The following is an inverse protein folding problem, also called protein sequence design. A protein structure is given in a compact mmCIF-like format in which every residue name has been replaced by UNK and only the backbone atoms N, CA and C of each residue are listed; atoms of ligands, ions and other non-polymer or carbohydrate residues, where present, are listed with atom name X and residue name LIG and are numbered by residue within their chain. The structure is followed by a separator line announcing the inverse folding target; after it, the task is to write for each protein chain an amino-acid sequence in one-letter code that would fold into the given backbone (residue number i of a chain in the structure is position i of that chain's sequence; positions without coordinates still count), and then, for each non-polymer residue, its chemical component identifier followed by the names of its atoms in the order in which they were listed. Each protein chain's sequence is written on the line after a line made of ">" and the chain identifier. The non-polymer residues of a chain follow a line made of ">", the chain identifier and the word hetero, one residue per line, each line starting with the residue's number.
data_IF_199693590957
#
_entry.id   IF_199693590957
#
_cell.length_a   1.000
_cell.length_b   1.000
_cell.length_c   1.000
_cell.angle_alpha   90.00
_cell.angle_beta   90.00
_cell.angle_gamma   90.00
#
_symmetry.space_group_name_H-M   'P 1'
#
loop_
_entity.id
_entity.type
_entity.pdbx_description
1 polymer ?
#
# COMPACT_ATOMS: atom_id res chain seq x y z
N UNK A 1 13.22 4.77 2.43
CA UNK A 1 12.22 3.15 2.73
C UNK A 1 13.05 1.80 3.10
N UNK A 2 14.18 1.59 3.17
CA UNK A 2 14.54 0.25 3.64
C UNK A 2 15.00 0.69 5.28
N UNK A 3 15.38 1.96 5.28
CA UNK A 3 15.55 2.19 7.10
C UNK A 3 13.93 1.57 7.94
N UNK A 4 13.03 2.12 7.17
CA UNK A 4 11.15 1.81 7.80
C UNK A 4 10.88 0.37 7.83
N UNK A 5 11.59 -0.38 7.12
CA UNK A 5 11.43 -2.23 7.17
C UNK A 5 12.21 -2.51 8.30
N UNK A 6 13.40 -1.84 9.11
CA UNK A 6 14.11 -1.86 10.22
C UNK A 6 12.65 -1.25 11.39
N UNK A 7 12.21 -0.42 11.67
CA UNK A 7 11.74 0.48 12.22
C UNK A 7 10.36 0.11 12.16
N UNK A 8 9.65 -0.31 11.19
CA UNK A 8 8.14 -1.05 11.73
C UNK A 8 7.91 -2.56 11.46
N UNK A 9 9.43 -2.80 11.40
CA UNK A 9 9.41 -4.67 11.52
C UNK A 9 8.84 -5.20 10.53
N UNK A 10 8.89 -4.94 9.65
CA UNK A 10 8.51 -5.27 7.62
C UNK A 10 9.63 -5.59 6.98
N UNK A 11 8.95 -6.81 6.84
CA UNK A 11 9.96 -7.74 5.42
C UNK A 11 9.76 -7.18 3.78
N UNK A 12 8.47 -6.43 4.18
CA UNK A 12 8.06 -5.78 2.54
C UNK A 12 7.62 -4.72 3.18
N UNK A 13 7.33 -3.31 1.84
CA UNK A 13 7.13 -2.48 2.37
C UNK A 13 6.33 -1.88 0.78
N UNK A 14 5.86 -1.39 0.32
CA UNK A 14 5.12 -0.95 -1.05
C UNK A 14 4.19 0.03 -0.95
N UNK A 15 4.92 1.10 -2.18
CA UNK A 15 3.82 1.91 -2.38
C UNK A 15 3.07 1.92 -3.70
N UNK A 16 2.13 1.96 -3.28
CA UNK A 16 0.37 1.96 -4.21
C UNK A 16 0.46 3.41 -4.65
N UNK A 17 0.98 3.98 -5.48
CA UNK A 17 0.39 5.12 -6.11
C UNK A 17 -0.89 4.89 -7.41
N UNK A 18 -1.86 6.09 -7.01
CA UNK A 18 -2.80 6.15 -7.60
C UNK A 18 -2.43 6.80 -8.99
N UNK A 19 -3.11 7.41 -10.28
CA UNK A 19 -3.62 7.88 -11.18
C UNK A 19 -4.81 7.63 -11.79
N UNK A 20 -5.28 8.21 -12.46
CA UNK A 20 -6.59 8.34 -13.49
C UNK A 20 -6.41 7.47 -14.79
N UNK A 21 -4.88 7.75 -15.38
CA UNK A 21 -4.50 7.16 -16.48
C UNK A 21 -5.52 7.72 -17.84
N UNK A 22 -6.99 8.64 -17.54
CA UNK A 22 -7.47 9.36 -18.50
C UNK A 22 -7.78 10.59 -17.47
N UNK A 23 -8.71 11.69 -17.59
CA UNK A 23 -8.57 13.03 -17.28
C UNK A 23 -10.22 12.48 -16.59
N UNK A 24 -11.09 11.88 -16.26
CA UNK A 24 -12.31 11.58 -15.92
C UNK A 24 -12.33 11.65 -14.69
N UNK A 25 -12.12 12.99 -13.68
CA UNK A 25 -12.05 13.33 -12.50
C UNK A 25 -13.36 12.98 -11.78
N UNK A 26 -14.73 12.60 -12.32
CA UNK A 26 -15.65 12.50 -11.99
C UNK A 26 -16.38 10.92 -11.54
N UNK A 27 -15.38 10.36 -11.60
CA UNK A 27 -15.64 8.64 -11.95
C UNK A 27 -14.94 8.17 -10.28
N UNK A 28 -13.97 8.98 -9.88
CA UNK A 28 -13.89 8.61 -8.07
C UNK A 28 -12.70 7.50 -8.56
N UNK A 29 -11.91 7.02 -7.08
CA UNK A 29 -11.34 6.01 -6.88
C UNK A 29 -11.32 4.57 -7.10
N UNK A 30 -12.44 4.44 -7.32
CA UNK A 30 -12.93 2.88 -8.26
C UNK A 30 -12.62 2.31 -9.43
N UNK A 31 -12.60 3.65 -10.21
CA UNK A 31 -11.97 3.82 -11.33
C UNK A 31 -10.62 4.63 -11.50
N UNK A 32 -9.85 4.23 -10.79
CA UNK A 32 -8.87 4.78 -10.74
C UNK A 32 -8.03 3.62 -11.10
N UNK A 33 -6.83 3.99 -11.43
CA UNK A 33 -5.64 3.00 -12.11
C UNK A 33 -4.15 3.07 -10.95
N UNK A 34 -3.97 2.36 -10.67
CA UNK A 34 -2.54 2.35 -10.16
C UNK A 34 -1.16 1.24 -10.33
N UNK A 35 -0.05 1.94 -10.27
CA UNK A 35 1.19 0.81 -9.93
C UNK A 35 1.92 0.85 -8.68
N UNK A 36 2.63 0.34 -8.57
CA UNK A 36 3.78 0.19 -7.23
C UNK A 36 4.90 0.53 -7.51
N UNK A 37 5.17 1.62 -7.05
CA UNK A 37 5.96 2.65 -7.93
C UNK A 37 7.41 2.40 -6.65
N UNK A 38 7.39 2.38 -5.49
CA UNK A 38 8.65 1.72 -4.76
C UNK A 38 8.03 0.68 -4.34
N UNK A 39 9.17 -0.37 -3.69
CA UNK A 39 9.45 -1.27 -3.17
C UNK A 39 10.50 -1.31 -2.26
N UNK A 40 10.41 -1.51 -1.01
CA UNK A 40 11.57 -1.92 0.15
C UNK A 40 11.16 -3.57 0.62
N UNK A 41 12.28 -4.46 0.17
CA UNK A 41 12.22 -5.54 0.65
C UNK A 41 13.35 -6.08 1.81
N UNK A 42 13.45 -7.11 2.55
CA UNK A 42 14.49 -7.68 3.20
C UNK A 42 15.31 -8.25 2.35
N UNK A 43 14.47 -8.86 1.75
CA UNK A 43 15.37 -9.96 0.57
C UNK A 43 15.20 -9.80 -0.67
N UNK A 44 16.49 -9.10 -1.41
CA UNK A 44 16.57 -8.56 -2.76
C UNK A 44 15.64 -9.96 -4.15
N UNK A 45 15.74 -11.30 -3.33
CA UNK A 45 15.31 -12.16 -4.53
C UNK A 45 13.50 -12.00 -4.49
N UNK A 46 12.61 -11.50 -4.10
CA UNK A 46 11.33 -11.16 -3.97
C UNK A 46 11.18 -9.67 -4.62
N UNK A 47 11.91 -8.86 -5.31
CA UNK A 47 11.62 -7.61 -6.14
C UNK A 47 10.68 -8.48 -7.35
N UNK A 48 9.58 -8.12 -6.91
CA UNK A 48 8.85 -8.43 -8.21
C UNK A 48 7.40 -7.33 -8.16
N UNK A 49 7.05 -7.36 -7.15
CA UNK A 49 5.80 -6.70 -6.92
C UNK A 49 5.86 -5.37 -7.94
N UNK A 50 6.54 -4.05 -8.16
CA UNK A 50 6.67 -3.44 -9.27
C UNK A 50 6.46 -3.88 -10.50
N UNK A 51 7.14 -4.47 -11.16
CA UNK A 51 6.53 -5.04 -12.62
C UNK A 51 5.45 -5.81 -12.62
N UNK A 52 5.05 -6.20 -11.69
CA UNK A 52 3.56 -7.09 -11.89
C UNK A 52 1.98 -6.27 -11.39
N UNK A 53 2.76 -4.83 -10.87
CA UNK A 53 1.67 -3.90 -11.16
C UNK A 53 1.71 -2.31 -11.48
N UNK A 54 1.51 -2.44 -12.62
CA UNK A 54 1.91 -1.44 -13.39
C UNK A 54 0.57 -1.19 -13.81
N UNK A 55 -0.15 0.43 -14.45
CA UNK A 55 -1.23 0.70 -14.60
C UNK A 55 -2.62 -0.39 -13.89
N UNK A 56 -2.30 -1.36 -13.13
CA UNK A 56 -3.83 -2.02 -12.92
C UNK A 56 -4.93 -1.25 -12.59
N UNK A 57 -6.19 -1.93 -12.04
CA UNK A 57 -7.12 -1.13 -11.91
C UNK A 57 -7.75 -1.48 -10.75
N UNK A 58 -8.27 -0.27 -9.85
CA UNK A 58 -8.49 -0.61 -8.13
C UNK A 58 -9.79 -1.07 -8.14
N UNK A 59 -10.51 -1.48 -8.90
CA UNK A 59 -11.82 -1.46 -8.82
C UNK A 59 -11.67 -3.42 -8.94
N UNK A 60 -10.52 -3.72 -9.32
CA UNK A 60 -10.35 -5.33 -9.15
C UNK A 60 -9.87 -5.70 -8.08
N UNK A 61 -9.51 -5.31 -7.33
CA UNK A 61 -8.97 -4.82 -5.63
C UNK A 61 -9.85 -4.78 -4.43
N UNK A 62 -10.60 -5.15 -3.86
CA UNK A 62 -11.71 -5.22 -2.93
C UNK A 62 -11.42 -4.47 -1.56
N UNK A 63 -9.84 -5.04 -1.52
CA UNK A 63 -9.07 -4.33 0.02
C UNK A 63 -9.16 -2.50 -0.01
N UNK A 64 -8.99 -2.53 -1.76
CA UNK A 64 -8.31 -0.85 -2.31
C UNK A 64 -9.82 -0.18 -2.15
N UNK A 65 -10.81 -1.00 -1.98
CA UNK A 65 -12.11 -0.19 -1.99
C UNK A 65 -12.91 -0.40 -0.49
N UNK A 66 -12.24 -0.20 0.05
CA UNK A 66 -12.46 -0.37 1.63
C UNK A 66 -13.26 0.97 1.84
N UNK A 67 -14.20 1.01 2.26
CA UNK A 67 -14.77 2.18 3.02
C UNK A 67 -13.66 2.74 4.52
N UNK A 68 -13.02 1.76 5.24
CA UNK A 68 -12.39 2.33 6.24
C UNK A 68 -11.12 2.73 5.51
N UNK A 69 -10.45 2.19 4.83
CA UNK A 69 -9.38 2.66 3.99
C UNK A 69 -9.59 4.62 3.26
N UNK A 70 -10.60 3.89 3.01
CA UNK A 70 -10.99 6.11 2.28
C UNK A 70 -11.38 6.59 3.47
N UNK A 71 -11.74 6.22 4.64
CA UNK A 71 -11.85 6.86 5.64
C UNK A 71 -10.68 7.49 6.36
N UNK A 72 -9.14 6.67 5.72
CA UNK A 72 -7.88 7.26 6.50
C UNK A 72 -7.19 6.20 7.62
N UNK A 73 -7.98 4.95 7.58
CA UNK A 73 -8.26 4.15 9.01
C UNK A 73 -7.21 3.11 8.23
N UNK A 74 -5.93 2.86 9.76
CA UNK A 74 -5.05 1.69 9.25
C UNK A 74 -5.76 0.33 8.96
N UNK A 75 -5.54 -0.37 8.26
CA UNK A 75 -6.58 -1.54 7.87
C UNK A 75 -5.16 -2.90 8.15
N UNK A 76 -5.45 -3.27 9.79
CA UNK A 76 -4.42 -4.38 9.97
C UNK A 76 -5.28 -5.89 9.72
N UNK A 77 -4.42 -6.58 9.34
CA UNK A 77 -4.50 -8.06 8.91
C UNK A 77 -3.94 -9.24 9.11
N UNK A 78 -4.30 -10.34 9.60
CA UNK A 78 -3.51 -11.71 10.05
C UNK A 78 -3.38 -11.84 8.59
N UNK A 79 -2.49 -12.93 8.11
CA UNK A 79 -2.69 -13.99 6.77
C UNK A 79 -4.00 -14.20 6.40
N UNK A 80 -4.82 -14.92 7.12
CA UNK A 80 -6.21 -15.55 6.52
C UNK A 80 -6.89 -14.04 6.67
N UNK A 81 -7.40 -13.13 7.32
CA UNK A 81 -7.80 -12.14 7.34
C UNK A 81 -7.40 -11.20 5.71
N UNK A 82 -6.18 -11.08 5.78
CA UNK A 82 -6.08 -10.54 4.60
C UNK A 82 -6.67 -11.48 2.84
N UNK A 83 -6.23 -12.67 2.81
CA UNK A 83 -6.90 -13.77 2.01
C UNK A 83 -8.37 -13.33 2.35
N UNK A 84 -9.23 -13.42 3.09
CA UNK A 84 -10.47 -13.16 3.41
C UNK A 84 -11.40 -11.94 2.66
N UNK A 85 -9.99 -10.81 2.99
CA UNK A 85 -10.44 -9.51 2.38
C UNK A 85 -10.33 -9.18 0.89
N UNK A 86 -9.92 -10.02 0.40
CA UNK A 86 -8.75 -9.87 -0.63
C UNK A 86 -8.19 -10.85 -1.40
N UNK A 87 -9.03 -12.06 -1.72
CA UNK A 87 -8.34 -13.35 -2.16
C UNK A 87 -7.31 -12.89 -3.73
N UNK A 88 -7.99 -12.14 -4.56
CA UNK A 88 -7.58 -12.08 -5.49
C UNK A 88 -6.16 -11.21 -5.46
N UNK A 89 -6.33 -10.39 -4.63
CA UNK A 89 -4.65 -9.75 -4.79
C UNK A 89 -4.14 -10.71 -3.82
N UNK A 90 -3.95 -11.43 -2.76
CA UNK A 90 -3.22 -12.04 -2.66
C UNK A 90 -2.37 -13.21 -3.38
N UNK A 91 -3.81 -13.66 -4.55
CA UNK A 91 -2.73 -14.70 -5.51
C UNK A 91 -2.01 -13.48 -6.06
N UNK A 92 -2.25 -12.29 -6.49
CA UNK A 92 -1.41 -11.98 -7.53
C UNK A 92 -0.26 -11.57 -7.40
N UNK A 93 -0.14 -11.57 -5.71
CA UNK A 93 1.40 -10.76 -4.78
C UNK A 93 1.67 -12.30 -4.66
N UNK A 94 1.15 -13.18 -5.24
CA UNK A 94 1.94 -14.60 -5.27
C UNK A 94 2.17 -15.73 -3.44
N UNK A 95 0.92 -14.98 -2.92
CA UNK A 95 0.56 -15.62 -1.91
C UNK A 95 2.07 -15.45 -0.69
N UNK A 96 2.28 -14.23 -0.62
CA UNK A 96 3.49 -14.06 0.30
C UNK A 96 3.04 -14.78 2.22
N UNK A 97 3.35 -15.67 2.26
CA UNK A 97 3.08 -16.22 3.74
C UNK A 97 3.77 -15.23 5.01
N UNK A 98 2.49 -14.19 5.19
CA UNK A 98 2.91 -13.49 6.24
C UNK A 98 1.48 -13.75 7.15
N UNK A 99 2.73 -12.91 8.66
CA UNK A 99 2.14 -13.13 9.51
C UNK A 99 1.13 -12.03 10.33
N UNK A 100 1.68 -10.58 9.23
CA UNK A 100 0.68 -9.75 9.28
C UNK A 100 0.52 -8.52 7.99
N UNK A 101 -0.40 -7.98 7.88
CA UNK A 101 -0.48 -7.07 6.63
C UNK A 101 -0.94 -5.91 7.70
N UNK A 102 -0.52 -4.71 7.16
CA UNK A 102 -1.04 -3.23 7.42
C UNK A 102 -0.93 -2.46 6.15
N UNK A 103 -2.56 -1.50 5.67
CA UNK A 103 -2.67 -1.15 4.76
C UNK A 103 -2.94 0.33 5.08
N UNK A 104 -2.47 1.43 4.47
CA UNK A 104 -2.42 3.06 5.20
C UNK A 104 -2.98 4.02 3.77
N UNK A 105 -4.04 4.35 3.22
CA UNK A 105 -3.96 5.68 2.62
C UNK A 105 -2.86 6.58 2.73
N UNK A 106 -2.08 7.50 1.58
CA UNK A 106 -2.05 8.86 1.91
C UNK A 106 -2.45 9.45 0.79
N UNK A 107 -2.56 10.74 1.98
CA UNK A 107 -3.58 12.03 1.45
C UNK A 107 -2.73 12.94 1.00
N UNK A 108 -3.20 13.85 0.07
CA UNK A 108 -2.38 15.38 -0.72
C UNK A 108 -3.17 16.52 0.60
N UNK A 109 -2.73 17.61 0.05
CA UNK A 109 -2.84 18.85 1.10
C UNK A 109 -4.76 18.75 0.95
N UNK A 110 -5.41 18.44 0.36
CA UNK A 110 -6.48 18.47 0.26
C UNK A 110 -7.54 17.25 0.60
N UNK A 111 -6.79 16.38 1.35
CA UNK A 111 -7.43 15.19 1.43
C UNK A 111 -7.82 14.27 1.01
N UNK A 112 -7.49 14.50 -0.14
CA UNK A 112 -7.57 12.98 -1.17
C UNK A 112 -6.61 12.33 -1.43
N UNK A 113 -6.76 11.24 -0.88
CA UNK A 113 -5.87 10.07 -1.24
C UNK A 113 -5.26 9.97 -2.87
N UNK A 114 -3.85 9.71 -2.65
CA UNK A 114 -3.18 10.08 -4.43
C UNK A 114 -2.18 8.38 -4.24
N UNK A 115 -1.91 7.37 -2.64
CA UNK A 115 -1.45 6.51 -2.41
C UNK A 115 -2.09 5.72 -1.77
N UNK A 116 -0.85 4.25 -1.58
CA UNK A 116 -1.09 3.64 0.22
C UNK A 116 0.55 3.42 0.21
N UNK A 117 -0.17 2.55 1.63
CA UNK A 117 1.10 2.27 1.58
C UNK A 117 0.72 0.39 2.21
N UNK A 118 1.58 -0.25 1.84
CA UNK A 118 1.28 -1.36 2.30
C UNK A 118 2.58 -2.26 2.75
N UNK A 119 2.22 -2.98 4.46
CA UNK A 119 3.79 -3.05 5.03
C UNK A 119 3.37 -4.37 5.34
N UNK A 120 4.03 -5.65 5.22
CA UNK A 120 4.09 -7.35 5.59
C UNK A 120 5.35 -7.32 6.36
N UNK A 121 4.73 -8.27 7.41
CA UNK A 121 6.06 -9.35 8.16
C UNK A 121 5.61 -10.19 7.82
N UNK A 122 6.63 -11.49 8.07
CA UNK A 122 7.31 -12.40 7.62
C UNK A 122 7.37 -13.32 9.51
N UNK A 123 7.76 -12.35 9.79
CA UNK A 123 8.93 -13.08 11.39
C UNK A 123 8.18 -12.16 12.66
N UNK A 124 7.39 -11.32 12.50
CA UNK A 124 6.90 -10.41 13.60
C UNK A 124 5.30 -10.62 13.51
N UNK A 125 4.91 -11.08 14.76
CA UNK A 125 3.67 -11.10 15.18
C UNK A 125 2.88 -9.94 14.85
N UNK A 126 3.77 -8.55 14.95
CA UNK A 126 2.89 -7.44 15.17
C UNK A 126 4.06 -6.40 14.69
N UNK A 127 3.23 -5.57 13.99
CA UNK A 127 3.48 -4.48 13.29
C UNK A 127 4.02 -3.25 13.81
N UNK A 128 4.99 -2.41 14.04
CA UNK A 128 5.03 -1.30 14.44
C UNK A 128 4.15 -0.32 14.38
N UNK A 129 2.73 0.35 14.46
CA UNK A 129 2.00 0.94 13.85
C UNK A 129 2.09 2.20 13.85
N UNK A 130 2.93 2.76 15.15
CA UNK A 130 4.03 4.02 14.86
C UNK A 130 4.18 4.48 14.58
N UNK A 131 5.01 3.43 13.91
CA UNK A 131 6.50 3.68 12.33
C UNK A 131 5.57 3.53 11.23
N UNK A 132 4.63 3.14 10.88
CA UNK A 132 4.19 3.17 9.47
C UNK A 132 3.43 4.12 9.75
N UNK A 133 2.40 4.98 10.65
CA UNK A 133 2.49 6.19 10.72
C UNK A 133 2.89 7.27 10.19
N UNK A 134 4.41 7.04 10.53
CA UNK A 134 5.50 8.29 10.50
C UNK A 134 5.98 8.38 9.39
N UNK A 135 6.07 6.94 8.59
CA UNK A 135 6.59 6.80 7.27
C UNK A 135 5.06 7.42 6.45
N UNK A 136 3.75 7.22 6.69
CA UNK A 136 2.85 8.02 5.54
C UNK A 136 3.09 8.91 6.12
N UNK A 137 3.19 10.08 7.12
CA UNK A 137 3.60 11.29 7.14
C UNK A 137 5.04 11.89 6.34
N UNK A 138 5.72 10.75 6.64
CA UNK A 138 7.18 11.48 5.48
C UNK A 138 6.52 11.14 4.35
N UNK A 139 5.84 10.67 3.92
CA UNK A 139 6.03 10.28 2.25
C UNK A 139 4.82 11.00 1.93
N UNK A 140 3.72 11.84 2.82
CA UNK A 140 2.85 12.64 2.71
C UNK A 140 3.48 14.02 2.46
N UNK A 141 4.62 14.34 3.13
CA UNK A 141 5.16 15.42 2.56
C UNK A 141 6.27 15.59 1.75
N UNK A 142 6.42 14.61 1.27
CA UNK A 142 7.18 14.60 0.41
C UNK A 142 6.69 15.18 -1.16
N UNK A 143 5.52 14.19 -1.58
CA UNK A 143 4.64 14.67 -2.01
C UNK A 143 4.04 15.81 -2.52
N UNK A 144 3.58 16.03 -1.17
CA UNK A 144 2.65 17.66 -0.76
C UNK A 144 4.20 18.77 -1.22
N UNK A 145 5.26 18.80 -1.30
CA UNK A 145 6.07 19.50 -1.37
C UNK A 145 6.84 19.51 -2.23
N UNK A 146 6.13 18.73 -3.94
CA UNK A 146 6.56 18.13 -5.14
C UNK A 146 7.84 17.54 -5.26
N UNK A 147 8.16 16.95 -3.69
CA UNK A 147 9.81 15.91 -4.04
C UNK A 147 9.49 14.53 -4.50
N UNK A 148 8.61 14.27 -4.78
CA UNK A 148 8.22 12.62 -5.65
C UNK A 148 8.32 12.99 -6.97
N UNK A 149 8.10 13.93 -7.71
CA UNK A 149 7.90 13.95 -8.92
C UNK A 149 8.78 13.78 -9.84
#
# INVERSE_FOLDING_TARGET
>A
MQEYLHLTGSEYIFLVEYHNGSENVMTGIQFCRFDITLEAVDDESSYIQIEKFRDDIVARYDILLSEDLGKNKLLYYTQEEFENADRYLAQQMGYINAKSYVLLNLKDNHGKAFGSILCISTDNEQINLLAVRELSIELENIFNNGGIE
#
